data_IF_034758990274
#
_entry.id   IF_034758990274
#
_cell.length_a   1.000
_cell.length_b   1.000
_cell.length_c   1.000
_cell.angle_alpha   90.00
_cell.angle_beta   90.00
_cell.angle_gamma   90.00
#
_symmetry.space_group_name_H-M   'P 1'
#
loop_
_entity.id
_entity.type
_entity.pdbx_description
1 polymer ?
#
# COMPACT_ATOMS: atom_id res chain seq x y z
N UNK A 1 -2.57 -11.24 20.79
CA UNK A 1 -4.06 -11.05 20.50
C UNK A 1 -4.83 -9.22 20.94
N UNK A 2 -4.63 -8.37 20.71
CA UNK A 2 -5.28 -7.09 21.30
C UNK A 2 -6.68 -7.56 20.82
N UNK A 3 -7.53 -8.33 21.73
CA UNK A 3 -8.87 -8.87 21.62
C UNK A 3 -10.27 -7.14 21.83
N UNK A 4 -10.95 -7.70 20.83
CA UNK A 4 -11.84 -6.60 20.67
C UNK A 4 -12.71 -6.57 21.80
N UNK A 5 -13.30 -5.36 22.04
CA UNK A 5 -14.02 -5.00 23.47
C UNK A 5 -14.88 -5.51 23.57
N UNK A 6 -15.36 -6.50 24.73
CA UNK A 6 -16.24 -7.30 25.07
C UNK A 6 -17.73 -7.00 24.65
N UNK A 7 -17.96 -5.57 25.21
CA UNK A 7 -18.85 -4.50 25.01
C UNK A 7 -19.65 -4.31 23.06
N UNK A 8 -18.45 -4.41 22.74
CA UNK A 8 -18.38 -4.22 21.30
C UNK A 8 -18.89 -5.56 19.97
N UNK A 9 -18.29 -6.49 21.07
CA UNK A 9 -18.83 -7.79 20.47
C UNK A 9 -20.17 -8.59 20.70
N UNK A 10 -20.56 -7.63 22.01
CA UNK A 10 -22.13 -8.32 22.39
C UNK A 10 -22.62 -7.19 21.76
N UNK A 11 -22.49 -6.15 21.03
CA UNK A 11 -23.32 -5.16 20.35
C UNK A 11 -22.84 -5.90 18.92
N UNK A 12 -21.86 -6.40 18.25
CA UNK A 12 -22.31 -7.20 16.39
C UNK A 12 -23.12 -8.06 17.06
N UNK A 13 -23.22 -9.32 18.19
CA UNK A 13 -24.14 -10.17 18.50
C UNK A 13 -25.65 -9.56 18.23
N UNK A 14 -25.80 -8.86 18.88
CA UNK A 14 -27.25 -7.99 19.04
C UNK A 14 -27.85 -7.21 17.78
N UNK A 15 -26.99 -6.90 16.62
CA UNK A 15 -27.07 -6.98 15.65
C UNK A 15 -26.95 -7.54 14.34
N UNK A 16 -26.73 -8.72 14.39
CA UNK A 16 -26.67 -10.30 13.57
C UNK A 16 -28.28 -10.34 13.81
N UNK A 17 -28.58 -10.69 15.18
CA UNK A 17 -29.88 -11.10 15.80
C UNK A 17 -30.96 -10.37 14.99
N UNK A 18 -30.62 -8.93 15.07
CA UNK A 18 -32.07 -7.88 14.80
C UNK A 18 -32.02 -7.98 13.34
N UNK A 19 -30.81 -8.44 12.16
CA UNK A 19 -30.73 -8.03 10.70
C UNK A 19 -31.45 -10.03 10.72
N UNK A 20 -31.35 -10.75 11.10
CA UNK A 20 -31.68 -12.08 10.92
C UNK A 20 -33.22 -12.05 11.51
N UNK A 21 -33.46 -11.96 12.48
CA UNK A 21 -34.91 -11.68 12.78
C UNK A 21 -36.07 -10.81 12.30
N UNK A 22 -35.55 -10.28 11.33
CA UNK A 22 -36.39 -9.12 10.61
C UNK A 22 -36.80 -9.41 9.65
N UNK A 23 -38.01 -9.56 9.81
CA UNK A 23 -38.97 -10.97 8.01
C UNK A 23 -38.93 -9.56 7.01
N UNK A 24 -39.37 -8.13 7.07
CA UNK A 24 -39.24 -7.64 6.50
C UNK A 24 -37.69 -6.99 5.03
N UNK A 25 -36.64 -7.83 5.89
CA UNK A 25 -35.82 -7.66 4.83
C UNK A 25 -35.70 -9.04 3.78
N UNK A 26 -35.34 -8.86 2.48
CA UNK A 26 -35.00 -9.56 1.51
C UNK A 26 -33.47 -10.72 1.87
N UNK A 27 -33.63 -12.06 1.33
CA UNK A 27 -32.53 -12.30 1.78
C UNK A 27 -30.91 -11.96 1.37
N UNK A 28 -31.59 -11.41 -0.04
CA UNK A 28 -30.21 -10.00 -0.40
C UNK A 28 -30.07 -9.08 0.45
N UNK A 29 -30.66 -8.28 1.04
CA UNK A 29 -30.87 -7.05 2.30
C UNK A 29 -30.66 -7.46 3.44
N UNK A 30 -30.50 -8.69 3.39
CA UNK A 30 -29.76 -9.84 4.80
C UNK A 30 -28.45 -9.39 4.56
N UNK A 31 -27.82 -10.17 3.83
CA UNK A 31 -26.81 -10.35 2.90
C UNK A 31 -26.04 -8.57 3.17
N UNK A 32 -26.69 -8.26 2.30
CA UNK A 32 -25.70 -6.71 2.69
C UNK A 32 -25.62 -5.58 3.93
N UNK A 33 -26.31 -6.54 4.62
CA UNK A 33 -26.62 -5.81 6.18
C UNK A 33 -25.78 -6.81 6.99
N UNK A 34 -25.43 -8.10 6.74
CA UNK A 34 -23.84 -8.65 7.06
C UNK A 34 -22.95 -8.08 6.89
N UNK A 35 -22.70 -8.08 5.44
CA UNK A 35 -21.93 -7.22 4.91
C UNK A 35 -21.15 -5.69 5.68
N UNK A 36 -22.61 -5.04 6.07
CA UNK A 36 -21.52 -3.95 6.71
C UNK A 36 -21.37 -3.88 8.19
N UNK A 37 -22.02 -5.09 8.65
CA UNK A 37 -21.45 -5.65 10.25
C UNK A 37 -20.20 -6.02 9.98
N UNK A 38 -19.35 -7.23 8.75
CA UNK A 38 -18.45 -7.02 8.39
C UNK A 38 -17.44 -6.57 8.27
N UNK A 39 -17.81 -4.92 7.43
CA UNK A 39 -16.90 -4.03 7.02
C UNK A 39 -17.02 -3.10 8.55
N UNK A 40 -17.80 -2.85 9.46
CA UNK A 40 -17.33 -2.28 10.80
C UNK A 40 -16.36 -3.02 11.54
N UNK A 41 -16.55 -4.49 11.65
CA UNK A 41 -15.64 -5.50 12.09
C UNK A 41 -13.59 -4.66 12.06
N UNK A 42 -13.71 -4.89 10.31
CA UNK A 42 -12.67 -4.76 9.66
C UNK A 42 -12.10 -3.67 10.15
N UNK A 43 -13.12 -2.19 10.36
CA UNK A 43 -12.77 -1.15 10.62
C UNK A 43 -12.42 -0.61 12.11
N UNK A 44 -12.82 -1.51 12.64
CA UNK A 44 -12.85 -1.12 14.37
C UNK A 44 -11.04 -2.00 14.40
N UNK A 45 -10.87 -3.22 13.79
CA UNK A 45 -9.99 -3.71 13.64
C UNK A 45 -8.18 -3.29 13.53
N UNK A 46 -9.04 -1.90 12.76
CA UNK A 46 -7.54 -0.99 11.85
C UNK A 46 -8.00 0.15 12.48
N UNK A 47 -8.66 0.53 13.86
CA UNK A 47 -8.95 1.75 14.01
C UNK A 47 -8.01 2.43 15.02
N UNK A 48 -6.73 1.86 15.80
CA UNK A 48 -5.70 2.24 16.37
C UNK A 48 -4.48 2.62 15.58
N UNK A 49 -4.81 1.72 14.02
CA UNK A 49 -3.72 2.49 13.90
C UNK A 49 -3.36 3.43 12.66
N UNK A 50 -4.60 4.12 12.80
CA UNK A 50 -5.39 5.50 11.93
C UNK A 50 -4.51 5.34 10.64
N UNK A 51 -4.39 4.11 10.02
CA UNK A 51 -3.78 3.96 8.59
C UNK A 51 -5.01 4.02 7.54
N UNK A 52 -4.48 4.85 6.51
CA UNK A 52 -5.22 5.46 5.01
C UNK A 52 -5.19 3.69 4.57
N UNK A 53 -6.46 2.99 4.59
CA UNK A 53 -6.85 1.88 3.48
C UNK A 53 -7.64 2.47 2.16
N UNK A 54 -7.10 2.43 1.38
CA UNK A 54 -8.26 3.18 0.06
C UNK A 54 -8.89 1.90 0.22
N UNK A 55 -8.89 0.66 0.02
CA UNK A 55 -9.96 -0.29 -0.26
C UNK A 55 -9.94 -1.16 0.95
N UNK A 56 -11.25 -1.67 0.80
CA UNK A 56 -11.49 -2.71 2.07
C UNK A 56 -10.53 -4.08 1.81
N UNK A 57 -10.10 -4.30 0.48
CA UNK A 57 -9.34 -5.67 0.65
C UNK A 57 -8.12 -5.41 1.13
N UNK A 58 -7.36 -4.20 0.84
CA UNK A 58 -6.11 -3.55 1.76
C UNK A 58 -6.27 -3.69 3.12
N UNK A 59 -7.35 -3.29 3.66
CA UNK A 59 -7.77 -3.09 5.34
C UNK A 59 -8.14 -4.88 5.78
N UNK A 60 -8.56 -5.44 5.34
CA UNK A 60 -9.16 -7.14 5.39
C UNK A 60 -7.53 -7.41 5.40
N UNK A 61 -6.69 -7.60 4.44
CA UNK A 61 -5.56 -7.99 4.33
C UNK A 61 -4.64 -7.82 5.59
N UNK A 62 -4.81 -6.45 5.49
CA UNK A 62 -3.57 -6.09 6.70
C UNK A 62 -4.42 -6.54 8.33
N UNK A 63 -5.40 -6.82 8.42
CA UNK A 63 -6.03 -7.12 9.39
C UNK A 63 -5.97 -8.59 9.87
N UNK A 64 -5.89 -9.37 8.83
CA UNK A 64 -6.06 -11.33 8.68
C UNK A 64 -4.28 -11.07 9.10
N UNK A 65 -3.68 -10.53 8.25
CA UNK A 65 -1.97 -10.23 9.26
C UNK A 65 -1.80 -10.06 10.25
N UNK A 66 -2.25 -9.25 10.85
CA UNK A 66 -2.06 -8.44 12.20
C UNK A 66 -2.37 -9.20 13.22
N UNK A 67 -4.20 -10.04 13.30
CA UNK A 67 -5.23 -10.65 14.25
C UNK A 67 -4.10 -12.50 13.83
N UNK A 68 -3.91 -12.46 13.25
CA UNK A 68 -3.41 -14.18 12.08
C UNK A 68 -4.41 -14.82 12.25
N UNK A 69 -5.55 -14.14 11.03
CA UNK A 69 -6.89 -15.12 10.79
C UNK A 69 -6.34 -16.05 9.94
N UNK A 70 -7.17 -16.88 9.98
CA UNK A 70 -6.85 -18.51 9.52
C UNK A 70 -6.92 -17.80 7.68
N UNK A 71 -6.39 -18.23 6.91
CA UNK A 71 -6.23 -18.33 5.49
C UNK A 71 -7.46 -18.77 4.65
N UNK A 72 -8.29 -20.32 5.40
CA UNK A 72 -9.32 -20.40 4.59
C UNK A 72 -10.63 -18.93 5.08
N UNK A 73 -10.56 -18.21 6.12
CA UNK A 73 -11.40 -17.39 6.57
C UNK A 73 -11.22 -16.25 6.04
N UNK A 74 -10.20 -15.60 5.49
CA UNK A 74 -9.53 -14.82 4.61
C UNK A 74 -10.64 -14.93 3.12
N UNK A 75 -9.77 -15.77 3.08
CA UNK A 75 -10.50 -16.91 1.84
C UNK A 75 -12.35 -16.25 2.05
N UNK A 76 -13.07 -17.04 2.33
CA UNK A 76 -14.36 -16.98 2.71
C UNK A 76 -14.47 -15.43 2.67
N UNK A 77 -14.54 -14.86 3.66
CA UNK A 77 -14.73 -12.83 3.65
C UNK A 77 -14.44 -12.68 2.28
N UNK A 78 -13.40 -12.82 1.66
CA UNK A 78 -12.95 -11.79 -0.08
C UNK A 78 -13.98 -13.15 -0.83
N UNK A 79 -14.47 -14.00 -0.89
CA UNK A 79 -15.30 -14.89 -1.96
C UNK A 79 -16.83 -14.79 -1.56
N UNK A 80 -17.47 -14.20 -0.12
CA UNK A 80 -18.28 -13.39 0.17
C UNK A 80 -18.83 -12.00 -0.64
N UNK A 81 -17.49 -11.11 -0.46
CA UNK A 81 -17.01 -9.74 -0.94
C UNK A 81 -17.68 -9.84 -2.25
N UNK A 82 -16.66 -10.57 -2.95
CA UNK A 82 -16.81 -11.16 -4.49
C UNK A 82 -18.13 -11.57 -4.91
N UNK A 83 -18.61 -12.67 -4.58
CA UNK A 83 -20.33 -13.48 -4.70
C UNK A 83 -21.49 -12.11 -4.32
N UNK A 84 -20.97 -10.97 -3.74
CA UNK A 84 -22.20 -10.31 -2.86
C UNK A 84 -22.10 -9.16 -4.02
N UNK A 85 -20.89 -8.69 -5.16
CA UNK A 85 -21.27 -7.16 -5.78
C UNK A 85 -20.88 -8.19 -6.93
N UNK A 86 -20.71 -9.17 -7.94
CA UNK A 86 -21.26 -9.76 -8.85
C UNK A 86 -22.71 -9.07 -9.52
N UNK A 87 -22.21 -8.98 -10.72
CA UNK A 87 -23.78 -8.80 -11.26
C UNK A 87 -24.68 -9.30 -11.71
N UNK A 88 -26.06 -9.30 -11.06
CA UNK A 88 -26.87 -10.43 -12.02
C UNK A 88 -27.04 -11.07 -10.88
N UNK A 89 -25.83 -11.42 -10.03
CA UNK A 89 -26.33 -12.35 -8.87
C UNK A 89 -26.39 -13.64 -8.92
N UNK A 90 -25.72 -14.73 -9.28
CA UNK A 90 -26.13 -15.34 -9.95
C UNK A 90 -25.39 -16.73 -8.42
N UNK A 91 -25.72 -16.18 -7.34
CA UNK A 91 -25.48 -16.78 -6.22
C UNK A 91 -26.71 -16.62 -5.28
N UNK A 92 -27.32 -17.82 -5.18
CA UNK A 92 -28.71 -17.53 -4.18
C UNK A 92 -28.25 -16.49 -3.04
N UNK A 93 -29.46 -15.57 -2.69
CA UNK A 93 -29.55 -15.06 -1.10
C UNK A 93 -29.69 -15.84 -0.03
N UNK A 94 -30.20 -17.38 0.28
CA UNK A 94 -29.64 -17.91 1.20
C UNK A 94 -28.21 -18.05 1.41
N UNK A 95 -27.58 -18.86 0.62
CA UNK A 95 -25.98 -19.06 0.35
C UNK A 95 -25.45 -17.64 0.89
N UNK A 96 -25.50 -16.71 0.27
CA UNK A 96 -24.85 -15.48 0.48
C UNK A 96 -24.85 -15.14 2.01
N UNK A 97 -26.40 -15.45 2.59
CA UNK A 97 -26.45 -15.19 4.16
C UNK A 97 -25.93 -16.03 4.67
N UNK A 98 -26.00 -17.18 4.93
CA UNK A 98 -25.41 -18.33 5.38
C UNK A 98 -23.81 -18.33 5.32
N UNK A 99 -23.36 -18.18 4.25
CA UNK A 99 -21.68 -17.79 4.39
C UNK A 99 -21.10 -16.41 5.15
N UNK A 100 -22.03 -15.46 4.83
CA UNK A 100 -21.85 -14.53 5.72
C UNK A 100 -22.04 -14.22 7.12
N UNK A 101 -22.93 -15.23 7.91
CA UNK A 101 -22.79 -15.80 9.29
C UNK A 101 -22.46 -17.33 9.71
N UNK A 102 -21.62 -17.82 8.21
CA UNK A 102 -20.42 -17.75 9.03
C UNK A 102 -19.31 -17.48 8.95
N UNK A 103 -18.87 -16.56 8.67
CA UNK A 103 -18.10 -15.63 8.29
C UNK A 103 -17.96 -14.84 9.97
N UNK A 104 -18.96 -13.78 10.15
CA UNK A 104 -19.38 -13.46 11.20
C UNK A 104 -18.92 -14.08 12.57
N UNK A 105 -19.59 -15.21 12.91
CA UNK A 105 -19.25 -16.37 13.58
C UNK A 105 -17.66 -16.57 13.74
N UNK A 106 -16.86 -16.61 12.71
CA UNK A 106 -15.51 -17.37 12.89
C UNK A 106 -14.91 -16.04 13.21
N UNK A 107 -15.33 -14.90 13.32
CA UNK A 107 -14.82 -13.74 13.31
C UNK A 107 -14.80 -13.44 15.00
N UNK A 108 -15.82 -13.35 15.37
CA UNK A 108 -16.54 -13.21 16.67
C UNK A 108 -15.49 -14.28 17.64
N UNK A 109 -15.24 -15.62 17.13
CA UNK A 109 -14.91 -16.33 18.41
C UNK A 109 -13.40 -15.93 18.33
N UNK A 110 -12.92 -15.67 17.08
CA UNK A 110 -11.46 -15.61 16.61
C UNK A 110 -10.94 -14.72 17.82
N UNK A 111 -12.00 -13.27 17.37
CA UNK A 111 -11.29 -11.95 18.07
C UNK A 111 -11.98 -11.64 19.99
N UNK A 112 -13.46 -12.69 20.23
CA UNK A 112 -13.41 -12.56 21.51
C UNK A 112 -12.22 -13.62 22.71
N UNK A 113 -12.02 -15.01 21.50
CA UNK A 113 -11.31 -15.85 22.43
C UNK A 113 -12.61 -16.24 23.00
N UNK A 114 -13.47 -16.44 23.08
CA UNK A 114 -14.17 -16.85 24.23
C UNK A 114 -15.71 -17.44 23.03
N UNK A 115 -16.03 -18.46 24.07
CA UNK A 115 -17.40 -19.66 23.28
C UNK A 115 -18.76 -18.53 22.61
N UNK A 116 -19.36 -18.92 22.12
CA UNK A 116 -20.42 -17.54 21.24
C UNK A 116 -21.69 -18.10 22.47
N UNK A 117 -22.55 -16.66 23.29
CA UNK A 117 -23.56 -17.28 23.89
C UNK A 117 -24.36 -18.53 23.70
N UNK A 118 -24.97 -19.12 24.02
CA UNK A 118 -26.42 -19.89 24.04
C UNK A 118 -26.80 -19.54 23.23
N UNK A 119 -27.60 -18.38 23.23
CA UNK A 119 -28.62 -17.74 22.19
C UNK A 119 -28.67 -17.81 21.49
N UNK A 120 -26.92 -17.51 20.68
CA UNK A 120 -26.62 -17.09 19.49
C UNK A 120 -26.44 -17.79 18.62
N UNK A 121 -26.08 -19.51 19.33
CA UNK A 121 -25.43 -20.48 18.37
C UNK A 121 -26.75 -21.00 17.58
N UNK A 122 -27.85 -20.68 17.65
CA UNK A 122 -28.72 -20.92 16.53
C UNK A 122 -28.73 -20.03 15.61
N UNK A 123 -27.81 -19.34 15.35
CA UNK A 123 -27.91 -18.16 14.19
C UNK A 123 -26.49 -18.72 13.26
N UNK A 124 -25.51 -19.36 13.58
CA UNK A 124 -24.85 -19.76 12.93
C UNK A 124 -24.65 -21.17 12.18
N UNK A 125 -24.59 -21.04 11.19
CA UNK A 125 -24.24 -21.89 10.63
C UNK A 125 -22.84 -22.85 11.01
N UNK A 126 -22.80 -24.60 10.77
CA UNK A 126 -21.51 -25.00 11.59
C UNK A 126 -20.92 -25.21 10.26
N UNK A 127 -21.33 -25.02 8.88
CA UNK A 127 -20.13 -25.32 7.51
C UNK A 127 -20.46 -24.09 7.05
N UNK A 128 -19.40 -23.59 5.59
CA UNK A 128 -19.36 -22.51 4.96
C UNK A 128 -20.78 -23.45 3.62
N UNK A 129 -21.35 -22.54 3.37
CA UNK A 129 -22.43 -23.21 2.06
C UNK A 129 -21.27 -23.31 0.68
N UNK A 130 -20.31 -23.42 0.60
CA UNK A 130 -19.52 -23.67 -0.64
C UNK A 130 -18.13 -24.55 -0.43
N UNK A 131 -17.43 -25.15 -0.98
CA UNK A 131 -16.57 -26.09 -0.85
C UNK A 131 -15.09 -25.11 -1.12
N UNK A 132 -14.40 -25.19 -0.10
CA UNK A 132 -12.97 -24.76 -0.24
C UNK A 132 -12.07 -25.20 -1.23
N UNK A 133 -11.70 -24.53 -2.16
CA UNK A 133 -10.62 -25.69 -3.53
C UNK A 133 -9.61 -25.01 -2.95
N UNK A 134 -8.86 -25.69 -2.81
CA UNK A 134 -7.35 -25.77 -2.75
C UNK A 134 -6.94 -26.14 -3.75
N UNK A 135 -5.71 -25.20 -4.31
CA UNK A 135 -5.41 -25.44 -5.86
C UNK A 135 -3.84 -26.25 -5.43
N UNK A 136 -3.36 -26.97 -5.82
CA UNK A 136 -2.19 -27.73 -5.36
C UNK A 136 -1.04 -26.91 -6.23
N UNK A 137 -0.28 -25.93 -5.72
CA UNK A 137 0.61 -25.33 -6.11
C UNK A 137 2.16 -26.28 -6.06
N UNK A 138 2.41 -26.25 -7.95
CA UNK A 138 4.06 -27.20 -8.10
C UNK A 138 5.04 -26.08 -7.82
N UNK A 139 5.01 -25.06 -8.11
CA UNK A 139 5.96 -24.16 -7.59
C UNK A 139 5.78 -22.30 -7.58
N UNK A 140 6.52 -22.08 -6.99
CA UNK A 140 6.07 -20.15 -6.84
C UNK A 140 7.74 -19.72 -7.32
N UNK A 141 7.37 -18.56 -8.04
CA UNK A 141 7.90 -17.96 -8.95
C UNK A 141 7.55 -16.37 -8.25
N UNK A 142 8.87 -15.64 -7.52
CA UNK A 142 8.68 -14.07 -7.40
C UNK A 142 8.27 -13.20 -7.98
N UNK A 143 8.45 -13.12 -9.31
CA UNK A 143 8.68 -12.74 -10.38
C UNK A 143 8.45 -13.58 -11.96
N UNK A 144 7.62 -13.15 -12.49
CA UNK A 144 7.67 -13.64 -13.98
C UNK A 144 7.18 -12.16 -15.01
N UNK A 145 7.88 -11.92 -16.16
CA UNK A 145 7.55 -11.34 -17.33
C UNK A 145 6.78 -11.86 -18.27
N UNK A 146 6.05 -11.34 -18.38
CA UNK A 146 4.88 -12.61 -19.48
C UNK A 146 3.88 -11.57 -20.48
N UNK A 147 3.82 -11.77 -21.71
CA UNK A 147 3.24 -11.03 -22.67
C UNK A 147 1.95 -11.79 -22.89
N UNK A 148 0.71 -11.14 -22.32
CA UNK A 148 -0.69 -11.27 -22.72
C UNK A 148 -1.33 -11.18 -24.25
N UNK A 149 -1.90 -12.37 -24.72
CA UNK A 149 -2.24 -12.05 -26.26
C UNK A 149 -3.41 -12.32 -26.42
N UNK A 150 -4.31 -13.13 -25.43
CA UNK A 150 -5.89 -13.19 -25.33
C UNK A 150 -6.20 -13.57 -24.44
N UNK A 151 -7.66 -12.74 -24.82
CA UNK A 151 -8.47 -12.92 -22.91
C UNK A 151 -9.57 -14.15 -23.19
N UNK A 152 -10.05 -15.18 -21.87
CA UNK A 152 -10.57 -15.77 -22.11
C UNK A 152 -11.50 -15.42 -20.59
N UNK A 153 -12.36 -14.71 -21.06
CA UNK A 153 -13.73 -13.60 -20.15
C UNK A 153 -14.27 -14.77 -19.22
N UNK A 154 -14.93 -15.88 -20.40
CA UNK A 154 -15.81 -16.58 -19.53
C UNK A 154 -15.03 -17.15 -17.76
N UNK A 155 -13.57 -17.58 -18.11
CA UNK A 155 -12.84 -18.78 -17.42
C UNK A 155 -12.28 -17.76 -16.07
N UNK A 156 -12.06 -16.37 -16.53
CA UNK A 156 -11.54 -15.54 -15.36
C UNK A 156 -9.73 -15.58 -15.46
N UNK A 157 -9.16 -16.18 -17.33
CA UNK A 157 -8.18 -16.28 -17.54
C UNK A 157 -7.49 -15.41 -18.85
N UNK A 158 -6.35 -15.39 -18.74
CA UNK A 158 -6.00 -14.95 -19.82
C UNK A 158 -4.58 -15.57 -20.63
N UNK A 159 -4.67 -16.05 -22.15
CA UNK A 159 -3.38 -16.72 -22.65
C UNK A 159 -1.96 -15.85 -22.66
N UNK A 160 -1.17 -16.24 -22.31
CA UNK A 160 0.33 -15.84 -21.32
C UNK A 160 1.46 -16.29 -22.23
N UNK A 161 2.56 -15.88 -22.63
CA UNK A 161 3.48 -15.98 -23.35
C UNK A 161 4.64 -15.84 -21.79
N UNK A 162 5.29 -16.49 -21.29
CA UNK A 162 6.29 -16.69 -20.47
C UNK A 162 7.66 -15.80 -20.83
N UNK A 163 8.14 -14.59 -20.54
CA UNK A 163 9.47 -14.21 -21.15
C UNK A 163 10.79 -15.03 -20.91
N UNK A 164 10.57 -14.96 -18.99
CA UNK A 164 11.12 -15.84 -18.41
C UNK A 164 11.79 -17.22 -19.02
N UNK A 165 10.77 -17.76 -19.52
CA UNK A 165 10.95 -19.64 -20.02
C UNK A 165 10.52 -19.72 -21.20
N UNK A 166 11.24 -19.01 -22.37
CA UNK A 166 11.58 -19.18 -23.58
C UNK A 166 10.39 -18.92 -24.13
N UNK A 167 9.57 -17.87 -23.87
CA UNK A 167 7.77 -17.45 -24.29
C UNK A 167 6.98 -19.23 -24.17
N UNK A 168 7.56 -19.87 -23.52
CA UNK A 168 6.23 -20.93 -22.92
C UNK A 168 5.13 -20.34 -22.32
N UNK A 169 3.93 -21.04 -23.21
CA UNK A 169 2.71 -20.80 -23.25
C UNK A 169 2.10 -20.71 -21.74
N UNK A 170 1.82 -20.43 -20.89
CA UNK A 170 0.83 -20.32 -19.62
C UNK A 170 -0.39 -19.82 -19.83
N UNK A 171 -1.60 -20.57 -19.03
CA UNK A 171 -2.81 -19.38 -18.38
C UNK A 171 -2.51 -18.76 -16.98
N UNK A 172 -3.16 -17.47 -17.37
CA UNK A 172 -2.79 -16.32 -16.43
C UNK A 172 -4.59 -15.97 -15.51
N UNK A 173 -4.75 -17.16 -14.64
CA UNK A 173 -5.64 -16.52 -13.86
C UNK A 173 -5.61 -15.42 -13.21
N UNK A 174 -6.96 -14.92 -13.54
CA UNK A 174 -7.63 -13.26 -12.47
C UNK A 174 -8.63 -13.63 -11.56
N UNK A 175 -9.18 -12.32 -10.96
CA UNK A 175 -10.57 -12.12 -10.24
C UNK A 175 -10.43 -13.31 -8.83
N UNK A 176 -9.04 -14.20 -8.50
CA UNK A 176 -8.97 -14.92 -7.68
C UNK A 176 -9.41 -14.13 -5.84
N UNK A 177 -10.05 -14.73 -5.19
CA UNK A 177 -10.42 -14.15 -3.95
C UNK A 177 -9.03 -14.17 -2.90
N UNK A 178 -8.73 -13.28 -2.08
CA UNK A 178 -7.62 -13.37 -1.30
C UNK A 178 -6.46 -13.04 -1.84
N UNK A 179 -6.19 -12.90 -3.29
CA UNK A 179 -5.21 -13.19 -3.76
C UNK A 179 -4.63 -11.85 -5.19
N UNK A 180 -5.48 -12.09 -6.02
CA UNK A 180 -5.67 -10.73 -7.15
C UNK A 180 -6.83 -10.16 -7.93
N UNK A 181 -8.04 -10.73 -7.16
CA UNK A 181 -9.35 -9.50 -7.30
C UNK A 181 -9.34 -7.91 -7.26
N UNK A 182 -7.96 -7.22 -6.25
CA UNK A 182 -8.12 -5.76 -5.88
C UNK A 182 -7.55 -5.41 -7.71
N UNK A 183 -6.71 -6.38 -8.50
CA UNK A 183 -6.63 -5.91 -9.94
C UNK A 183 -7.54 -6.71 -11.05
N UNK A 184 -8.40 -6.36 -10.98
CA UNK A 184 -9.75 -6.55 -11.96
C UNK A 184 -10.01 -5.07 -12.32
N UNK A 185 -9.99 -4.35 -11.99
CA UNK A 185 -9.44 -3.27 -12.09
C UNK A 185 -8.60 -2.85 -13.40
N UNK A 186 -7.60 -3.60 -13.34
CA UNK A 186 -6.39 -3.53 -14.33
C UNK A 186 -6.86 -4.30 -15.82
N UNK A 187 -7.30 -5.12 -14.85
CA UNK A 187 -7.97 -6.65 -16.15
C UNK A 187 -8.64 -5.86 -17.04
N UNK A 188 -9.92 -4.66 -16.65
CA UNK A 188 -10.92 -4.07 -17.76
C UNK A 188 -10.03 -3.10 -18.35
N UNK A 189 -8.67 -2.56 -17.62
CA UNK A 189 -8.14 -1.36 -18.46
C UNK A 189 -7.32 -2.15 -19.39
N UNK A 190 -6.92 -2.95 -19.77
CA UNK A 190 -6.60 -4.21 -20.59
C UNK A 190 -7.39 -4.41 -21.79
N UNK A 191 -8.65 -4.74 -21.29
CA UNK A 191 -9.87 -4.82 -22.33
C UNK A 191 -9.99 -3.60 -23.35
N UNK A 192 -10.20 -2.34 -22.44
CA UNK A 192 -10.46 -1.20 -23.05
C UNK A 192 -9.58 -0.09 -23.42
N UNK A 193 -8.68 -0.15 -23.13
CA UNK A 193 -7.29 0.76 -23.16
C UNK A 193 -6.60 0.07 -23.70
N UNK A 194 -5.52 -0.97 -23.30
CA UNK A 194 -4.43 -1.48 -23.96
C UNK A 194 -4.70 -1.99 -25.10
N UNK A 195 -5.60 -2.88 -24.91
CA UNK A 195 -5.75 -4.13 -25.90
C UNK A 195 -4.42 -5.14 -26.01
N UNK A 196 -4.58 -6.18 -26.53
CA UNK A 196 -3.36 -7.63 -26.60
C UNK A 196 -2.78 -7.42 -28.38
N UNK A 197 -1.31 -7.83 -27.92
CA UNK A 197 -0.43 -8.18 -26.81
C UNK A 197 -0.87 -6.86 -25.95
N UNK A 198 -0.21 -7.13 -25.00
CA UNK A 198 0.14 -6.41 -23.65
C UNK A 198 1.54 -6.85 -22.89
N UNK A 199 1.83 -6.10 -21.99
CA UNK A 199 3.34 -6.63 -21.27
C UNK A 199 2.94 -6.30 -19.83
N UNK A 200 2.86 -7.44 -19.26
CA UNK A 200 2.53 -7.74 -17.92
C UNK A 200 4.20 -8.29 -16.82
N UNK A 201 4.68 -7.18 -15.50
CA UNK A 201 5.13 -7.97 -14.83
C UNK A 201 3.93 -8.93 -13.85
N UNK A 202 4.57 -10.22 -13.54
CA UNK A 202 3.58 -10.80 -12.36
C UNK A 202 4.05 -11.11 -11.35
N UNK A 203 3.32 -11.06 -10.47
CA UNK A 203 4.24 -10.98 -8.94
C UNK A 203 3.73 -11.94 -7.87
N UNK A 204 4.51 -12.32 -7.15
CA UNK A 204 4.31 -13.65 -6.20
C UNK A 204 3.60 -14.28 -7.02
N UNK A 205 3.94 -15.24 -8.00
CA UNK A 205 3.19 -16.26 -8.56
C UNK A 205 3.20 -17.85 -8.29
N UNK A 206 1.94 -18.04 -7.86
CA UNK A 206 1.94 -19.48 -7.86
C UNK A 206 1.56 -20.21 -9.00
N UNK A 207 2.60 -21.26 -9.50
CA UNK A 207 2.23 -21.94 -10.58
C UNK A 207 1.52 -23.64 -10.45
N UNK A 208 0.16 -23.92 -10.74
CA UNK A 208 -0.56 -24.81 -10.95
C UNK A 208 -0.40 -25.32 -11.85
N UNK A 209 -1.26 -26.85 -12.30
CA UNK A 209 -1.61 -27.38 -13.23
C UNK A 209 -3.08 -26.84 -13.40
N UNK A 210 -2.93 -26.60 -15.00
CA UNK A 210 -3.97 -25.64 -15.74
C UNK A 210 -4.34 -26.99 -16.49
N UNK A 211 -5.35 -26.68 -17.59
CA UNK A 211 -6.13 -27.45 -18.55
C UNK A 211 -4.91 -27.40 -20.37
N UNK A 212 -5.35 -28.50 -20.81
CA UNK A 212 -5.16 -28.51 -22.39
C UNK A 212 -3.30 -28.15 -21.65
N UNK A 213 -3.13 -29.31 -21.28
CA UNK A 213 -1.57 -29.13 -20.89
C UNK A 213 -0.45 -27.86 -20.70
N UNK A 214 -1.15 -26.79 -20.27
CA UNK A 214 -0.68 -25.82 -20.05
C UNK A 214 -0.56 -25.42 -18.90
N UNK A 215 0.68 -24.84 -18.03
CA UNK A 215 0.33 -24.12 -16.88
C UNK A 215 -0.45 -23.18 -16.45
N UNK A 216 -0.75 -23.45 -15.50
CA UNK A 216 -2.10 -22.28 -14.63
C UNK A 216 -1.08 -21.44 -13.74
N UNK A 217 -0.77 -20.49 -14.14
CA UNK A 217 -0.27 -18.95 -13.40
C UNK A 217 -1.15 -18.36 -12.50
N UNK A 218 -0.97 -17.95 -11.03
CA UNK A 218 -1.88 -17.51 -9.82
C UNK A 218 -0.99 -16.46 -9.57
N UNK A 219 -1.12 -15.13 -10.18
CA UNK A 219 -0.30 -14.30 -9.45
C UNK A 219 -0.82 -13.43 -8.05
N UNK A 220 -0.02 -12.65 -7.57
CA UNK A 220 -0.42 -12.21 -6.67
C UNK A 220 -1.15 -10.65 -6.60
N UNK A 221 -0.12 -10.19 -7.49
CA UNK A 221 0.08 -8.34 -8.65
C UNK A 221 0.30 -8.80 -9.73
N UNK A 222 -0.43 -7.51 -10.36
CA UNK A 222 -0.15 -7.69 -11.66
C UNK A 222 -0.03 -6.24 -12.41
N UNK A 223 1.09 -6.22 -12.71
CA UNK A 223 1.27 -4.87 -13.21
C UNK A 223 1.46 -4.54 -15.11
N UNK A 224 0.97 -3.90 -15.32
CA UNK A 224 0.33 -3.50 -16.82
C UNK A 224 1.66 -2.79 -17.62
N UNK A 225 2.14 -2.82 -18.87
CA UNK A 225 3.25 -2.04 -19.12
C UNK A 225 4.44 -1.40 -18.05
N UNK A 226 5.20 -2.84 -17.61
CA UNK A 226 6.05 -2.05 -16.37
C UNK A 226 7.21 -1.60 -16.73
N UNK A 227 7.78 -1.46 -18.00
CA UNK A 227 8.58 -0.58 -18.44
C UNK A 227 8.25 0.87 -18.92
N UNK A 228 6.67 1.71 -18.59
CA UNK A 228 6.66 2.69 -18.31
C UNK A 228 6.86 3.00 -16.99
N UNK A 229 8.04 3.68 -16.55
CA UNK A 229 8.26 3.75 -15.02
C UNK A 229 7.51 4.92 -14.84
N UNK A 230 6.75 4.60 -13.74
CA UNK A 230 5.98 5.91 -12.97
C UNK A 230 6.82 6.64 -11.69
N UNK A 231 6.98 7.52 -11.56
CA UNK A 231 7.70 8.26 -10.24
C UNK A 231 7.26 8.00 -9.15
N UNK A 232 7.53 7.63 -8.20
CA UNK A 232 7.37 7.09 -6.45
C UNK A 232 6.47 7.91 -5.98
N UNK A 233 6.63 9.34 -6.34
CA UNK A 233 6.44 10.55 -5.38
C UNK A 233 5.30 10.82 -6.67
N UNK A 234 5.05 10.49 -7.50
CA UNK A 234 3.81 10.35 -7.90
C UNK A 234 2.65 9.57 -7.53
N UNK A 235 3.07 8.21 -7.73
CA UNK A 235 2.05 7.33 -7.06
C UNK A 235 1.39 7.57 -5.51
N UNK A 236 2.55 7.50 -4.95
CA UNK A 236 2.37 8.39 -3.41
C UNK A 236 1.45 9.84 -3.25
N UNK A 237 1.99 10.42 -4.15
CA UNK A 237 0.55 11.98 -4.36
C UNK A 237 -0.69 11.24 -4.08
N UNK A 238 -1.05 10.26 -5.11
CA UNK A 238 -2.75 9.86 -5.15
C UNK A 238 -3.54 9.25 -3.55
N UNK A 239 -2.30 8.94 -3.15
CA UNK A 239 -2.57 8.66 -1.60
C UNK A 239 -3.32 9.82 -0.49
N UNK A 240 -4.42 9.81 -0.10
CA UNK A 240 -4.88 10.95 0.74
C UNK A 240 -5.00 10.13 2.12
N UNK A 241 -5.14 10.99 3.25
CA UNK A 241 -5.92 10.42 4.42
C UNK A 241 -6.84 9.61 4.60
N UNK A 242 -8.02 10.31 3.36
CA UNK A 242 -9.27 9.46 3.11
C UNK A 242 -9.16 8.47 2.25
N UNK A 243 -8.52 8.16 1.06
CA UNK A 243 -8.35 7.17 0.45
C UNK A 243 -6.95 7.73 -0.68
N UNK A 244 -7.63 6.90 -1.94
CA UNK A 244 -6.45 6.91 -2.79
C UNK A 244 -7.67 7.71 -4.27
N UNK A 245 -7.49 8.33 -4.82
CA UNK A 245 -7.62 8.95 -6.26
C UNK A 245 -6.65 9.54 -7.48
N UNK A 246 -6.51 8.22 -8.42
CA UNK A 246 -5.77 8.49 -9.44
C UNK A 246 -5.62 9.53 -9.94
N UNK A 247 -7.01 10.06 -10.31
CA UNK A 247 -7.18 11.52 -11.08
C UNK A 247 -6.68 12.52 -10.65
N UNK A 248 -6.25 12.56 -9.63
CA UNK A 248 -5.19 13.41 -8.72
C UNK A 248 -4.04 13.76 -9.74
N UNK A 249 -3.47 12.70 -10.05
CA UNK A 249 -2.12 12.72 -10.87
C UNK A 249 -2.53 13.31 -12.14
N UNK A 250 -3.62 12.87 -13.39
CA UNK A 250 -4.04 13.84 -14.13
C UNK A 250 -4.39 15.18 -13.91
N UNK A 251 -5.32 15.37 -12.70
CA UNK A 251 -5.64 17.14 -12.13
C UNK A 251 -3.94 18.13 -12.17
N UNK A 252 -3.18 17.59 -11.78
CA UNK A 252 -1.87 17.80 -11.63
C UNK A 252 -1.01 18.08 -12.54
N UNK A 253 -1.38 17.44 -13.74
CA UNK A 253 -0.62 17.51 -15.08
C UNK A 253 -1.23 18.99 -15.77
N UNK A 254 -2.50 19.74 -15.59
CA UNK A 254 -3.13 20.19 -16.03
C UNK A 254 -2.99 21.77 -15.24
N UNK A 255 -2.65 21.79 -14.13
CA UNK A 255 -2.50 22.95 -13.57
C UNK A 255 -1.24 23.73 -13.59
N UNK A 256 -0.55 24.70 -13.40
CA UNK A 256 0.14 26.16 -13.98
C UNK A 256 1.03 25.42 -12.39
N UNK A 257 2.54 25.19 -12.99
CA UNK A 257 3.75 25.34 -12.11
C UNK A 257 4.00 26.37 -11.61
N UNK A 258 3.93 26.72 -10.04
CA UNK A 258 4.25 28.18 -10.11
C UNK A 258 5.41 27.94 -8.72
N UNK A 259 6.16 28.49 -8.57
CA UNK A 259 7.07 28.59 -7.80
C UNK A 259 6.96 29.24 -6.22
N UNK A 260 6.15 28.20 -5.51
CA UNK A 260 5.64 28.40 -4.24
C UNK A 260 7.33 29.10 -2.88
N UNK A 261 6.80 29.71 -2.30
CA UNK A 261 7.56 29.76 -1.09
C UNK A 261 7.48 28.43 -0.25
N UNK A 262 6.86 27.70 0.12
CA UNK A 262 7.10 25.99 0.51
C UNK A 262 7.66 25.16 -0.49
N UNK A 263 7.27 25.40 -1.62
CA UNK A 263 8.45 24.62 -2.83
C UNK A 263 10.13 24.93 -3.02
N UNK A 264 10.11 26.24 -2.69
CA UNK A 264 11.36 26.87 -2.37
C UNK A 264 12.03 26.25 -1.32
N UNK A 265 11.13 26.41 0.29
CA UNK A 265 11.86 26.46 1.13
C UNK A 265 12.21 24.28 1.56
N UNK A 266 11.43 23.50 0.76
CA UNK A 266 12.22 22.43 0.35
C UNK A 266 13.04 21.86 -0.18
N UNK A 267 13.15 22.53 -1.30
CA UNK A 267 14.78 22.79 -1.97
C UNK A 267 15.83 23.25 -0.97
N UNK A 268 15.52 24.24 -0.37
CA UNK A 268 16.72 24.81 0.65
C UNK A 268 16.71 23.35 1.41
N UNK A 269 15.54 22.49 2.14
CA UNK A 269 15.86 21.73 2.85
C UNK A 269 16.74 20.45 2.70
N UNK A 270 16.08 20.47 1.37
CA UNK A 270 17.31 19.41 1.00
C UNK A 270 18.39 19.87 0.69
N UNK A 271 19.11 20.97 0.00
CA UNK A 271 20.24 21.54 -0.34
C UNK A 271 21.23 21.61 1.27
N UNK A 272 20.50 21.56 2.35
CA UNK A 272 21.07 21.72 3.59
C UNK A 272 21.27 20.82 4.08
N UNK A 273 20.29 19.09 3.81
CA UNK A 273 20.73 18.06 4.25
C UNK A 273 22.21 17.79 3.19
N UNK A 274 22.38 17.95 2.31
CA UNK A 274 23.34 17.64 1.43
C UNK A 274 24.79 18.52 2.09
N UNK A 275 25.13 19.53 1.86
CA UNK A 275 25.56 20.14 2.82
C UNK A 275 26.54 19.94 4.03
N UNK A 276 25.27 19.49 5.22
CA UNK A 276 25.42 19.04 6.48
C UNK A 276 25.85 17.75 6.43
N UNK A 277 25.73 16.63 5.49
CA UNK A 277 25.78 15.26 4.84
C UNK A 277 27.47 15.14 4.59
N UNK A 278 28.05 16.32 3.70
CA UNK A 278 29.25 16.03 3.17
C UNK A 278 30.19 17.17 4.47
N UNK A 279 29.33 18.04 5.32
CA UNK A 279 30.54 18.83 6.31
C UNK A 279 29.40 19.17 7.47
N UNK A 280 29.53 18.00 8.26
CA UNK A 280 28.56 18.83 9.76
C UNK A 280 28.63 19.31 10.39
N UNK A 281 30.19 20.47 10.46
CA UNK A 281 30.36 21.50 11.11
C UNK A 281 30.13 23.06 10.77
N UNK A 282 29.28 22.49 8.95
CA UNK A 282 29.63 23.70 8.43
C UNK A 282 28.21 24.47 9.28
N UNK A 283 28.64 25.81 9.47
CA UNK A 283 27.46 27.02 9.75
C UNK A 283 26.83 28.10 8.57
N UNK A 284 25.31 28.04 9.48
CA UNK A 284 24.43 28.61 8.75
C UNK A 284 24.96 29.90 7.74
N UNK A 285 25.47 30.48 8.51
CA UNK A 285 26.30 32.16 7.58
C UNK A 285 26.97 31.67 6.63
N UNK A 286 27.75 30.91 6.82
CA UNK A 286 28.61 29.76 5.34
C UNK A 286 27.77 29.45 4.40
N UNK A 287 26.75 28.93 4.60
CA UNK A 287 25.94 27.67 3.82
C UNK A 287 24.62 28.65 3.35
N UNK A 288 24.12 29.35 4.11
CA UNK A 288 23.56 30.33 3.46
C UNK A 288 23.08 30.64 2.09
N UNK A 289 24.52 31.64 1.49
CA UNK A 289 24.60 32.04 0.17
C UNK A 289 24.38 31.15 -0.51
N UNK A 290 24.73 29.55 -0.36
CA UNK A 290 24.77 28.78 -1.71
C UNK A 290 23.53 28.58 -1.84
N UNK A 291 22.04 28.69 -1.43
CA UNK A 291 20.65 29.03 -1.65
C UNK A 291 20.17 29.71 -2.91
N UNK A 292 21.14 31.09 -3.05
CA UNK A 292 20.64 31.95 -3.60
C UNK A 292 21.01 31.07 -5.75
N UNK A 293 22.03 29.97 -5.53
CA UNK A 293 22.25 29.34 -6.26
C UNK A 293 21.19 28.09 -6.73
N UNK A 294 19.96 27.96 -6.21
CA UNK A 294 19.33 26.74 -6.43
C UNK A 294 17.84 27.44 -7.51
N UNK A 295 17.64 28.53 -7.28
CA UNK A 295 16.82 29.45 -8.16
C UNK A 295 17.30 30.74 -8.63
N UNK A 296 17.95 30.93 -9.05
CA UNK A 296 17.84 32.55 -9.10
C UNK A 296 17.29 33.57 -9.50
N UNK A 297 16.46 32.55 -10.84
CA UNK A 297 15.41 33.77 -11.35
C UNK A 297 13.66 33.69 -10.31
N UNK A 298 13.94 32.87 -9.62
CA UNK A 298 12.88 33.24 -8.85
C UNK A 298 13.29 34.08 -7.46
N UNK A 299 14.67 34.11 -6.96
CA UNK A 299 15.11 34.74 -5.85
C UNK A 299 15.35 36.65 -6.84
N UNK A 300 14.83 36.59 -7.69
CA UNK A 300 15.35 37.58 -8.39
C UNK A 300 14.13 38.58 -8.60
N UNK A 301 12.47 37.59 -8.45
CA UNK A 301 10.94 38.57 -8.20
C UNK A 301 10.73 38.76 -6.61
N UNK A 302 11.35 37.88 -6.05
CA UNK A 302 11.13 38.73 -4.65
C UNK A 302 11.58 40.00 -4.02
N UNK A 303 10.49 40.06 -3.29
CA UNK A 303 11.66 41.59 -2.33
C UNK A 303 12.30 41.22 -1.16
N UNK A 304 12.84 42.25 -0.48
CA UNK A 304 13.65 41.63 0.63
C UNK A 304 12.88 41.00 1.42
N UNK A 305 11.78 41.59 2.14
CA UNK A 305 11.07 40.97 3.32
C UNK A 305 10.34 39.41 2.73
N UNK A 306 10.56 38.94 1.82
CA UNK A 306 9.99 38.04 1.15
C UNK A 306 11.39 37.15 1.46
N UNK A 307 12.67 37.64 0.86
CA UNK A 307 13.97 36.54 1.03
C UNK A 307 14.50 36.59 2.51
N UNK A 308 14.10 37.46 3.33
CA UNK A 308 14.44 37.48 5.08
C UNK A 308 13.43 36.67 5.47
N UNK A 309 12.52 36.73 4.79
CA UNK A 309 11.48 34.98 5.66
C UNK A 309 11.55 33.87 5.31
N UNK A 310 11.91 34.08 4.07
CA UNK A 310 12.43 32.86 3.83
C UNK A 310 14.02 32.19 4.54
N UNK A 311 14.71 33.02 4.36
CA UNK A 311 16.06 32.85 5.32
C UNK A 311 15.48 32.38 6.43
N UNK A 312 14.93 33.34 7.33
CA UNK A 312 14.28 32.95 8.86
C UNK A 312 14.12 31.27 9.30
N UNK A 313 12.94 31.20 8.13
CA UNK A 313 12.17 29.90 7.90
C UNK A 313 13.10 28.88 7.86
N UNK A 314 13.76 28.68 6.84
CA UNK A 314 14.96 27.96 6.74
C UNK A 314 16.26 27.79 7.51
N UNK A 315 16.33 28.83 8.78
CA UNK A 315 17.53 28.50 9.35
C UNK A 315 16.88 27.46 10.51
N UNK A 316 15.52 27.64 10.79
CA UNK A 316 15.26 26.79 11.56
C UNK A 316 14.79 25.32 11.18
N UNK A 317 15.04 25.08 9.62
CA UNK A 317 15.48 23.96 9.45
C UNK A 317 16.79 22.78 9.33
N UNK A 318 17.97 24.67 8.91
CA UNK A 318 19.19 24.24 9.28
C UNK A 318 19.39 23.54 10.15
N UNK A 319 19.15 24.59 11.97
CA UNK A 319 19.23 23.74 12.68
C UNK A 319 19.01 22.54 13.83
N UNK A 320 17.44 22.06 13.03
CA UNK A 320 17.38 20.45 13.73
C UNK A 320 17.78 19.72 12.25
N UNK A 321 18.03 19.97 11.11
CA UNK A 321 18.79 19.12 10.04
C UNK A 321 19.80 18.62 10.88
N UNK A 322 20.73 20.08 11.46
CA UNK A 322 22.22 19.71 11.57
C UNK A 322 22.14 18.82 13.18
N UNK A 323 21.07 18.94 13.93
CA UNK A 323 20.56 18.29 15.05
C UNK A 323 20.52 16.07 14.75
N UNK A 324 19.63 16.02 13.91
CA UNK A 324 19.41 15.07 13.39
C UNK A 324 20.98 14.18 12.77
N UNK A 325 21.12 15.05 12.10
CA UNK A 325 22.50 14.24 11.40
C UNK A 325 23.36 14.08 12.73
N UNK A 326 23.71 15.06 13.53
CA UNK A 326 24.76 14.25 14.58
C UNK A 326 24.50 13.60 15.98
N UNK A 327 22.86 13.59 15.89
CA UNK A 327 22.35 12.97 17.42
C UNK A 327 21.44 11.81 16.76
N UNK A 328 20.74 11.96 16.04
CA UNK A 328 19.60 10.70 15.65
C UNK A 328 20.48 10.06 14.92
N UNK A 329 21.05 10.13 13.28
CA UNK A 329 22.08 8.99 13.19
C UNK A 329 22.26 8.26 13.70
N UNK A 330 23.42 8.70 14.52
CA UNK A 330 24.22 7.53 15.65
C UNK A 330 23.33 6.69 15.91
N UNK A 331 21.99 7.26 16.58
CA UNK A 331 21.31 6.18 17.79
C UNK A 331 20.33 5.26 16.61
N UNK A 332 20.47 5.29 15.80
CA UNK A 332 19.79 4.68 14.72
C UNK A 332 20.82 4.03 13.26
N UNK A 333 22.28 3.75 14.16
CA UNK A 333 23.22 3.36 12.78
C UNK A 333 23.32 3.51 11.42
N UNK A 334 23.10 5.31 11.93
CA UNK A 334 23.20 5.49 10.30
C UNK A 334 24.66 6.52 10.13
N UNK A 335 25.80 5.69 9.67
CA UNK A 335 26.93 5.89 9.46
C UNK A 335 26.88 6.88 7.68
N UNK A 336 27.29 8.43 8.36
CA UNK A 336 26.64 9.60 7.45
C UNK A 336 27.95 9.44 6.31
N UNK A 337 29.15 8.54 6.57
CA UNK A 337 30.24 8.03 5.45
C UNK A 337 30.04 6.64 4.52
N UNK A 338 28.32 6.11 4.79
CA UNK A 338 28.01 4.99 4.04
C UNK A 338 26.82 5.33 3.46
N UNK A 339 26.55 6.58 3.24
CA UNK A 339 25.50 7.45 2.83
C UNK A 339 25.59 7.72 1.43
N UNK A 340 24.95 7.38 0.21
CA UNK A 340 24.88 7.60 -0.53
C UNK A 340 23.62 8.87 -0.80
N UNK A 341 23.99 10.39 -1.16
CA UNK A 341 23.01 11.12 -1.55
C UNK A 341 22.15 11.19 -2.82
N UNK A 342 21.03 11.40 -2.96
CA UNK A 342 20.22 11.60 -4.01
C UNK A 342 20.05 10.10 -5.04
N UNK A 343 20.28 9.18 -4.69
CA UNK A 343 20.58 7.93 -5.33
C UNK A 343 18.96 7.62 -6.61
N UNK A 344 19.04 7.34 -7.02
CA UNK A 344 17.98 7.49 -8.47
C UNK A 344 18.04 5.73 -8.79
N UNK A 345 17.01 5.28 -8.46
CA UNK A 345 16.96 4.03 -9.15
C UNK A 345 15.41 3.35 -9.74
N UNK A 346 15.22 2.42 -10.87
CA UNK A 346 14.88 2.59 -11.92
C UNK A 346 14.22 0.63 -11.63
N UNK A 347 12.92 0.49 -11.03
CA UNK A 347 11.97 -0.96 -10.91
C UNK A 347 11.01 -1.53 -12.15
N UNK A 348 11.57 -2.38 -13.25
CA UNK A 348 10.80 -2.50 -14.51
C UNK A 348 10.19 -3.49 -13.90
N UNK A 349 10.53 -4.10 -11.98
CA UNK A 349 9.51 -5.30 -11.96
C UNK A 349 8.36 -5.25 -11.53
N UNK A 350 8.19 -3.79 -11.08
CA UNK A 350 6.88 -3.09 -10.49
C UNK A 350 6.28 -1.44 -11.26
N UNK A 351 7.28 -1.32 -12.17
CA UNK A 351 6.68 -0.38 -13.05
C UNK A 351 7.12 1.18 -12.20
N UNK A 352 8.33 1.49 -11.52
CA UNK A 352 8.28 2.00 -10.91
C UNK A 352 10.10 2.55 -11.34
N UNK A 353 10.25 4.33 -10.36
CA UNK A 353 11.30 5.17 -10.72
C UNK A 353 11.02 5.84 -9.70
N UNK A 354 12.55 6.46 -8.95
CA UNK A 354 12.06 6.91 -8.42
C UNK A 354 13.75 7.86 -7.58
N UNK A 355 13.84 8.70 -6.63
CA UNK A 355 14.92 9.39 -6.45
C UNK A 355 15.08 9.54 -4.64
N UNK A 356 15.94 8.62 -3.75
CA UNK A 356 15.80 8.98 -2.34
C UNK A 356 16.63 10.18 -2.05
N UNK A 357 16.21 10.88 -1.28
CA UNK A 357 17.08 11.74 -0.54
C UNK A 357 18.46 11.26 -0.47
N UNK A 358 18.14 10.29 0.93
CA UNK A 358 19.44 9.52 1.86
C UNK A 358 19.55 8.06 1.53
N UNK A 359 20.27 6.91 0.99
CA UNK A 359 20.33 5.80 1.34
C UNK A 359 21.80 5.01 1.73
N UNK A 360 21.68 4.74 2.70
CA UNK A 360 22.97 3.33 3.37
C UNK A 360 22.48 2.76 2.29
N UNK A 361 23.89 1.24 2.69
CA UNK A 361 23.72 0.43 1.75
C UNK A 361 25.10 -0.33 2.75
N UNK A 362 24.87 -1.40 3.71
CA UNK A 362 25.74 -2.26 4.79
C UNK A 362 25.68 -3.36 4.54
N UNK A 363 26.55 -4.37 3.76
CA UNK A 363 25.86 -5.90 3.28
C UNK A 363 24.61 -5.89 3.16
N UNK A 364 23.84 -6.37 4.26
CA UNK A 364 22.29 -6.50 3.80
C UNK A 364 21.49 -5.61 4.59
N UNK A 365 21.90 -5.37 5.72
CA UNK A 365 21.25 -3.77 6.09
C UNK A 365 21.39 -2.76 5.32
N UNK A 366 19.93 -2.00 5.09
CA UNK A 366 19.77 -0.57 4.08
C UNK A 366 19.52 -0.04 5.25
N UNK A 367 19.37 1.83 4.81
CA UNK A 367 18.16 2.24 5.31
C UNK A 367 17.95 3.29 4.38
N UNK A 368 16.80 3.83 4.45
CA UNK A 368 16.28 4.76 3.66
C UNK A 368 15.80 5.72 4.15
N UNK A 369 16.21 7.14 4.02
CA UNK A 369 15.69 8.50 4.78
C UNK A 369 15.23 9.30 3.81
N UNK A 370 13.84 9.70 3.76
CA UNK A 370 13.06 10.77 2.71
C UNK A 370 12.98 12.15 3.73
N UNK A 371 13.44 13.25 3.03
CA UNK A 371 13.28 14.18 3.70
C UNK A 371 11.84 14.68 3.38
N UNK A 372 11.10 15.78 4.14
CA UNK A 372 10.14 16.70 3.90
C UNK A 372 9.87 17.93 5.03
N UNK A 373 9.92 18.76 4.44
CA UNK A 373 9.87 20.33 4.86
C UNK A 373 8.47 20.52 4.79
N UNK A 374 7.55 19.80 4.97
CA UNK A 374 6.24 20.26 5.26
C UNK A 374 6.12 19.41 6.56
N UNK A 375 4.40 19.74 7.20
CA UNK A 375 4.25 19.38 8.81
C UNK A 375 3.49 18.09 7.82
N UNK A 376 3.61 17.18 8.59
CA UNK A 376 2.25 15.64 7.95
C UNK A 376 1.21 15.79 8.30
N UNK A 377 0.26 15.57 7.50
CA UNK A 377 -1.04 16.07 7.47
C UNK A 377 -2.14 14.51 7.82
N UNK A 378 -2.82 14.62 8.69
CA UNK A 378 -3.49 13.26 9.20
C UNK A 378 -2.75 11.89 9.64
N UNK A 379 -1.66 12.33 10.36
CA UNK A 379 -1.04 11.36 10.61
C UNK A 379 -1.19 10.28 11.25
N UNK A 380 -1.17 9.17 10.84
CA UNK A 380 -0.81 7.65 11.22
C UNK A 380 -0.37 7.32 12.47
N UNK A 381 -0.56 5.85 13.05
CA UNK A 381 0.00 5.90 14.70
C UNK A 381 1.61 6.42 14.54
N UNK A 382 2.04 6.43 13.25
CA UNK A 382 3.88 6.26 13.26
C UNK A 382 4.08 7.33 13.28
N UNK A 383 3.31 8.86 13.14
CA UNK A 383 3.02 10.80 13.30
C UNK A 383 3.31 10.78 11.59
N UNK A 384 3.17 9.79 10.41
CA UNK A 384 3.68 9.65 9.41
C UNK A 384 2.24 10.08 8.44
N UNK A 385 2.35 11.09 7.48
CA UNK A 385 1.30 11.00 6.71
C UNK A 385 1.50 10.28 5.28
N UNK A 386 -0.37 10.28 5.35
CA UNK A 386 -0.48 8.98 4.31
C UNK A 386 0.58 8.77 3.11
N UNK A 387 0.31 10.09 2.18
CA UNK A 387 1.45 10.04 0.99
C UNK A 387 3.08 9.76 1.28
N UNK A 388 3.19 10.14 2.12
CA UNK A 388 4.76 10.27 2.28
C UNK A 388 5.10 8.40 3.06
N UNK A 389 4.22 8.30 3.94
CA UNK A 389 4.55 6.84 4.13
C UNK A 389 4.02 5.96 2.71
N UNK A 390 3.13 5.73 1.98
CA UNK A 390 3.74 5.25 0.92
C UNK A 390 4.73 5.18 0.25
N UNK A 391 5.22 6.66 -0.35
CA UNK A 391 6.39 6.95 -0.61
C UNK A 391 7.59 6.05 -0.38
N UNK A 392 7.34 5.92 0.82
CA UNK A 392 8.71 5.22 1.67
C UNK A 392 8.44 3.48 1.71
N UNK A 393 7.25 3.40 1.71
CA UNK A 393 6.58 1.71 0.74
C UNK A 393 7.22 1.74 -0.05
N UNK A 394 6.95 2.03 -1.45
CA UNK A 394 7.47 2.31 -2.89
C UNK A 394 8.84 2.15 -2.90
N UNK A 395 9.22 3.06 -2.18
CA UNK A 395 11.14 2.82 -1.89
C UNK A 395 11.64 1.68 -1.45
N UNK A 396 10.67 0.95 -0.49
CA UNK A 396 11.29 -0.09 -0.01
C UNK A 396 11.54 -1.23 -1.15
N UNK A 397 9.87 -1.50 -1.58
CA UNK A 397 9.95 -1.97 -2.76
C UNK A 397 11.48 -1.77 -3.92
N UNK A 398 11.29 -0.69 -4.47
CA UNK A 398 12.41 -0.24 -5.00
C UNK A 398 13.80 -0.92 -4.89
N UNK A 399 14.41 -0.54 -3.87
CA UNK A 399 15.87 -0.76 -3.13
C UNK A 399 15.79 -2.67 -2.98
N UNK A 400 14.55 -3.12 -2.46
CA UNK A 400 14.72 -4.85 -2.81
C UNK A 400 14.53 -5.38 -4.18
N UNK A 401 13.64 -4.90 -5.09
CA UNK A 401 13.67 -5.31 -6.68
C UNK A 401 15.17 -5.21 -7.19
N UNK A 402 15.77 -3.93 -6.74
CA UNK A 402 17.38 -3.62 -7.30
C UNK A 402 18.14 -4.54 -6.56
N UNK A 403 18.76 -4.62 -5.32
CA UNK A 403 19.57 -5.65 -4.53
C UNK A 403 19.09 -7.25 -4.06
N UNK A 404 17.98 -7.23 -3.93
CA UNK A 404 17.10 -8.64 -3.76
C UNK A 404 16.42 -8.43 -2.60
N UNK A 405 15.81 -9.86 -2.41
CA UNK A 405 14.95 -9.64 -0.70
C UNK A 405 15.53 -10.25 0.14
N UNK A 406 17.33 -10.30 0.16
CA UNK A 406 18.05 -10.32 1.35
C UNK A 406 18.37 -9.07 1.59
N UNK A 407 18.10 -7.90 1.58
CA UNK A 407 18.07 -6.60 1.90
C UNK A 407 17.04 -6.23 3.02
N UNK A 408 17.27 -5.59 3.94
CA UNK A 408 16.21 -5.28 5.01
C UNK A 408 15.95 -3.74 5.16
N UNK A 409 15.62 -2.85 3.93
CA UNK A 409 15.87 -1.36 4.67
C UNK A 409 14.75 -1.23 5.57
N UNK A 410 15.50 -0.34 6.59
CA UNK A 410 15.01 0.75 7.53
C UNK A 410 14.87 1.77 7.19
N UNK A 411 13.24 1.85 7.03
CA UNK A 411 12.93 3.25 6.41
C UNK A 411 12.45 4.01 7.02
N UNK A 412 12.73 5.76 6.67
CA UNK A 412 12.44 6.61 8.09
C UNK A 412 11.93 8.02 6.68
N UNK A 413 10.98 8.77 7.90
CA UNK A 413 11.49 9.92 7.24
C UNK A 413 11.82 11.38 8.01
N UNK A 414 12.02 12.12 7.88
CA UNK A 414 12.80 12.80 8.14
C UNK A 414 11.88 14.35 7.97
N UNK A 415 11.38 14.95 9.15
CA UNK A 415 10.19 15.96 9.09
C UNK A 415 11.59 16.83 9.46
N UNK A 416 11.54 18.02 8.68
CA UNK A 416 12.65 19.07 8.61
C UNK A 416 11.94 20.46 9.77
N UNK A 417 10.56 20.31 9.32
CA UNK A 417 10.30 21.59 9.67
C UNK A 417 9.41 20.94 11.56
N UNK A 418 9.56 19.80 11.98
CA UNK A 418 8.74 19.57 13.08
C UNK A 418 10.27 19.73 14.30
N UNK A 419 9.86 20.23 15.63
CA UNK A 419 10.90 20.07 16.43
C UNK A 419 10.80 19.27 17.26
N UNK A 420 10.02 17.96 17.22
CA UNK A 420 9.85 17.06 18.00
C UNK A 420 9.99 15.74 17.28
N UNK A 421 10.82 14.62 17.69
CA UNK A 421 10.75 13.44 16.79
C UNK A 421 10.92 13.93 15.58
N UNK A 422 11.58 14.47 14.72
CA UNK A 422 11.77 14.59 13.31
C UNK A 422 12.21 13.15 12.90
N UNK A 423 12.85 12.42 13.11
CA UNK A 423 13.06 11.42 12.21
C UNK A 423 12.23 10.09 12.97
N UNK A 424 11.42 9.62 11.95
CA UNK A 424 10.23 8.67 12.51
C UNK A 424 10.59 7.74 10.99
N UNK A 425 10.23 6.38 11.87
CA UNK A 425 10.49 5.21 11.60
C UNK A 425 8.97 4.69 10.79
N UNK A 426 9.33 4.16 9.76
CA UNK A 426 8.01 4.20 9.07
C UNK A 426 7.92 2.10 8.15
N UNK A 427 7.37 1.42 9.16
CA UNK A 427 7.32 0.15 9.19
C UNK A 427 6.95 0.61 7.81
N UNK A 428 7.45 -1.66 6.97
CA UNK A 428 7.13 -2.08 5.58
C UNK A 428 5.22 -2.35 5.93
N UNK A 429 4.54 -2.46 5.13
CA UNK A 429 3.27 -2.62 4.64
C UNK A 429 3.35 -3.58 3.30
N UNK A 430 3.16 -4.63 3.31
CA UNK A 430 2.88 -5.46 2.23
C UNK A 430 1.52 -5.28 1.67
N UNK A 431 0.26 -4.83 2.14
CA UNK A 431 -1.08 -4.81 2.14
C UNK A 431 -1.30 -3.68 1.42
N UNK A 432 -0.09 -2.41 1.70
CA UNK A 432 -0.51 -0.75 1.10
C UNK A 432 0.12 -0.94 0.19
N UNK A 433 2.13 -1.55 0.02
CA UNK A 433 2.53 -1.59 -1.24
C UNK A 433 1.97 -2.67 -2.24
N UNK A 434 1.06 -3.61 -2.15
CA UNK A 434 0.07 -4.13 -3.33
C UNK A 434 -1.02 -3.10 -3.46
N UNK A 435 -1.17 -2.22 -2.45
CA UNK A 435 -2.99 -1.31 -3.34
C UNK A 435 -2.12 -0.33 -3.91
N UNK A 436 -0.70 0.05 -4.00
CA UNK A 436 -0.30 1.29 -4.22
C UNK A 436 0.29 0.88 -5.80
N UNK A 437 0.45 -0.56 -6.41
CA UNK A 437 0.42 -0.90 -7.57
C UNK A 437 -0.87 -1.17 -7.85
#
# INVERSE_FOLDING_TARGET
MEKLNPALIDLFYKEIRKVHDNGELSGLDKAWAYHRLLELIFIELTKAENLAFTTLFARIAYAAHRHRLDKKLTYWVHLFRRKLRSEGHKTEPAELSQLALYILHQLLVNLSGEQVPADFRKYFPAEPPFEYKSVAVKEFRPYVRATAVQDDEENDRMLIHDENNEGATAWLQYNIPDRNEPFNKSIRAIRKVFGFPVTLSLLDVEVAEGDDDLPLYRPRGIVIEPDYLMDVTTVASCFTGYGSEPMIYLLYKFLPSETSKPMMLGNIANFFLDELMNNPEATFKETFPGVFRLNPLVFSLWNNQEVKEVMQKSQGHWSRLKKVISQDFEKEEIEREACFLEPSFYDPVHGLQGRLDVFQKKGSKSVIVELKSGSPFMKNIHQIGASHYVQTLLYDMMVRATFGEKVDPANYILYSKEELKQLRYAPPNKAIQMEAL
#
